data_IF_283077357909
#
_entry.id   IF_283077357909
#
_cell.length_a   1.000
_cell.length_b   1.000
_cell.length_c   1.000
_cell.angle_alpha   90.00
_cell.angle_beta   90.00
_cell.angle_gamma   90.00
#
_symmetry.space_group_name_H-M   'P 1'
#
loop_
_entity.id
_entity.type
_entity.pdbx_description
1 polymer ?
#
# COMPACT_ATOMS: atom_id res chain seq x y z
N UNK A 1 19.08 -9.19 16.24
CA UNK A 1 20.12 -8.01 17.35
C UNK A 1 21.15 -7.24 16.91
N UNK A 2 21.61 -6.11 17.73
CA UNK A 2 23.24 -4.96 17.21
C UNK A 2 24.27 -6.47 18.01
N UNK A 3 25.45 -6.55 17.60
CA UNK A 3 26.26 -6.97 18.48
C UNK A 3 26.65 -6.21 19.93
N UNK A 4 27.06 -6.40 21.14
CA UNK A 4 27.00 -6.17 22.52
C UNK A 4 28.29 -5.32 22.05
N UNK A 5 27.75 -3.46 22.95
CA UNK A 5 28.81 -3.12 23.42
C UNK A 5 29.92 -3.39 24.06
N UNK A 6 31.33 -2.76 23.91
CA UNK A 6 32.72 -3.51 25.13
C UNK A 6 31.93 -3.12 26.57
N UNK A 7 30.91 -2.43 27.20
CA UNK A 7 30.67 -2.07 28.20
C UNK A 7 29.44 -3.36 28.79
N UNK A 8 28.80 -3.88 27.98
CA UNK A 8 27.98 -5.42 28.16
C UNK A 8 29.04 -6.13 27.81
N UNK A 9 29.98 -6.29 27.23
CA UNK A 9 30.92 -7.68 27.27
C UNK A 9 31.39 -7.68 28.61
N UNK A 10 32.17 -6.53 28.78
CA UNK A 10 32.92 -6.28 30.51
C UNK A 10 31.72 -6.12 31.55
N UNK A 11 30.82 -6.39 31.44
CA UNK A 11 29.98 -6.19 32.31
C UNK A 11 29.11 -7.98 32.31
N UNK A 12 28.78 -8.61 31.53
CA UNK A 12 28.43 -9.75 31.11
C UNK A 12 30.05 -10.72 31.84
N UNK A 13 31.25 -10.74 31.60
CA UNK A 13 32.13 -11.01 31.86
C UNK A 13 32.63 -11.49 33.26
N UNK A 14 32.06 -9.59 33.99
CA UNK A 14 32.49 -9.78 35.45
C UNK A 14 31.20 -10.46 35.97
N UNK A 15 30.08 -10.71 35.54
CA UNK A 15 28.57 -11.60 36.43
C UNK A 15 29.00 -13.05 36.04
N UNK A 16 29.53 -13.03 35.17
CA UNK A 16 30.22 -14.94 34.80
C UNK A 16 31.23 -15.06 35.75
N UNK A 17 31.83 -14.73 36.62
CA UNK A 17 32.57 -14.78 37.42
C UNK A 17 32.52 -15.67 38.83
N UNK A 18 31.25 -15.39 39.22
CA UNK A 18 30.76 -15.98 40.70
C UNK A 18 30.37 -17.76 39.94
N UNK A 19 29.58 -17.84 38.54
CA UNK A 19 28.97 -18.80 38.09
C UNK A 19 28.00 -18.30 36.81
N UNK A 20 28.38 -19.49 35.80
CA UNK A 20 27.60 -19.18 34.57
C UNK A 20 25.92 -19.09 34.20
N UNK A 21 25.58 -19.69 35.15
CA UNK A 21 24.12 -19.99 34.69
C UNK A 21 23.37 -18.85 35.22
N UNK A 22 23.62 -18.00 36.54
CA UNK A 22 23.14 -17.04 36.34
C UNK A 22 23.19 -15.67 35.87
N UNK A 23 24.71 -15.73 35.25
CA UNK A 23 25.16 -14.40 34.28
C UNK A 23 24.19 -14.62 32.64
N UNK A 24 24.00 -15.81 32.52
CA UNK A 24 22.97 -16.38 31.92
C UNK A 24 21.64 -16.11 31.42
N UNK A 25 21.00 -16.07 32.94
CA UNK A 25 19.51 -15.89 33.01
C UNK A 25 19.53 -14.17 33.17
N UNK A 26 20.11 -13.49 33.61
CA UNK A 26 19.94 -12.14 33.71
C UNK A 26 20.41 -11.33 32.76
N UNK A 27 21.47 -12.23 31.56
CA UNK A 27 21.33 -11.81 30.54
C UNK A 27 20.58 -11.81 29.44
N UNK A 28 19.42 -12.88 29.46
CA UNK A 28 18.26 -13.65 28.64
C UNK A 28 17.40 -12.59 29.06
N UNK A 29 17.42 -12.20 30.84
CA UNK A 29 16.11 -11.22 30.99
C UNK A 29 16.01 -9.70 30.86
N UNK A 30 17.28 -9.43 30.47
CA UNK A 30 18.12 -8.03 29.87
C UNK A 30 17.42 -8.08 28.92
N UNK A 31 17.66 -8.87 27.93
CA UNK A 31 17.19 -8.94 26.47
C UNK A 31 15.61 -9.15 26.14
N UNK A 32 15.10 -10.06 27.27
CA UNK A 32 13.42 -10.10 26.81
C UNK A 32 13.18 -8.68 27.16
N UNK A 33 13.35 -7.91 28.66
CA UNK A 33 13.13 -7.05 29.19
C UNK A 33 13.47 -5.44 27.78
N UNK A 34 14.20 -5.98 26.99
CA UNK A 34 14.58 -4.79 25.84
C UNK A 34 13.32 -4.70 24.96
N UNK A 35 13.01 -3.32 24.46
CA UNK A 35 11.72 -2.80 23.20
C UNK A 35 12.76 -3.46 22.20
N UNK A 36 13.54 -3.86 22.16
CA UNK A 36 14.45 -4.17 20.72
C UNK A 36 13.74 -5.68 20.54
N UNK A 37 13.48 -6.34 21.72
CA UNK A 37 13.34 -7.97 21.70
C UNK A 37 11.84 -7.93 20.54
N UNK A 38 10.44 -7.30 20.96
CA UNK A 38 9.40 -6.91 19.87
C UNK A 38 9.97 -7.06 18.55
N UNK A 39 10.78 -5.58 18.33
CA UNK A 39 11.17 -5.20 16.91
C UNK A 39 12.12 -6.54 16.25
N UNK A 40 12.72 -7.54 16.95
CA UNK A 40 13.24 -8.40 16.64
C UNK A 40 12.22 -9.51 15.90
N UNK A 41 11.44 -10.23 17.21
CA UNK A 41 10.58 -10.87 16.61
C UNK A 41 9.05 -10.81 16.03
N UNK A 42 8.76 -9.62 15.89
CA UNK A 42 7.96 -9.27 14.85
C UNK A 42 8.69 -9.30 13.25
N UNK A 43 9.69 -9.23 13.10
CA UNK A 43 10.16 -9.46 11.72
C UNK A 43 9.54 -10.59 11.66
N UNK A 44 9.63 -11.71 12.07
CA UNK A 44 9.36 -13.23 11.66
C UNK A 44 7.96 -13.37 11.84
N UNK A 45 7.41 -12.39 12.39
CA UNK A 45 5.94 -12.84 12.59
C UNK A 45 5.42 -12.15 11.12
N UNK A 46 5.81 -11.04 11.01
CA UNK A 46 5.54 -10.12 10.12
C UNK A 46 6.03 -10.92 8.38
N UNK A 47 6.33 -11.70 8.67
CA UNK A 47 6.82 -12.42 7.06
C UNK A 47 5.94 -13.82 6.75
N UNK A 48 6.02 -14.41 8.38
CA UNK A 48 4.85 -15.34 8.33
C UNK A 48 3.50 -14.73 7.62
N UNK A 49 3.08 -13.18 8.79
CA UNK A 49 1.59 -12.50 8.21
C UNK A 49 1.69 -12.24 6.22
N UNK A 50 2.70 -12.55 5.97
CA UNK A 50 2.74 -11.60 4.36
C UNK A 50 2.79 -9.82 4.09
N UNK A 51 3.26 -9.11 5.76
CA UNK A 51 3.30 -7.34 5.73
C UNK A 51 4.02 -7.43 4.47
N UNK A 52 3.40 -6.33 3.94
CA UNK A 52 4.32 -5.46 3.10
C UNK A 52 3.91 -3.91 3.14
N UNK A 53 4.54 -3.06 2.84
CA UNK A 53 4.25 -1.52 2.84
C UNK A 53 3.52 -1.14 1.65
N UNK A 54 3.38 -2.34 0.48
CA UNK A 54 3.10 -1.73 -0.77
C UNK A 54 1.92 -3.13 -1.11
N UNK A 55 0.96 -2.89 -2.13
CA UNK A 55 -0.01 -4.02 -2.53
C UNK A 55 0.61 -5.12 -3.15
N UNK A 56 1.70 -5.45 -3.37
CA UNK A 56 2.22 -6.13 -4.60
C UNK A 56 1.42 -5.91 -5.64
N UNK A 57 1.78 -6.84 -6.99
CA UNK A 57 0.96 -7.02 -8.54
C UNK A 57 1.87 -5.90 -8.95
N UNK A 58 1.38 -5.85 -10.32
CA UNK A 58 1.98 -4.97 -11.31
C UNK A 58 1.85 -3.49 -11.51
N UNK A 59 0.75 -2.99 -10.16
CA UNK A 59 0.29 -1.87 -10.15
C UNK A 59 0.79 -1.79 -8.30
N UNK A 60 1.99 -1.85 -7.74
CA UNK A 60 2.50 -1.78 -6.43
C UNK A 60 2.26 -0.45 -6.07
N UNK A 61 0.98 -0.37 -5.35
CA UNK A 61 0.85 0.55 -4.53
C UNK A 61 1.30 0.56 -3.20
N UNK A 62 1.65 1.90 -2.89
CA UNK A 62 2.21 2.13 -1.13
C UNK A 62 0.67 1.75 -0.56
N UNK A 63 0.75 1.05 0.58
CA UNK A 63 -0.21 1.07 1.82
C UNK A 63 0.34 2.06 3.17
N UNK A 64 -0.08 3.23 2.90
CA UNK A 64 0.07 4.37 3.90
C UNK A 64 -0.67 4.15 5.43
N UNK A 65 -1.47 3.08 5.19
CA UNK A 65 -2.22 2.44 6.37
C UNK A 65 -1.69 1.67 6.92
N UNK A 66 -0.84 0.88 6.89
CA UNK A 66 -0.39 -0.77 7.01
C UNK A 66 0.55 -0.40 8.33
N UNK A 67 1.41 -0.13 8.32
CA UNK A 67 2.20 0.63 9.86
C UNK A 67 1.40 -0.06 11.16
N UNK A 68 0.33 1.01 11.08
CA UNK A 68 -0.24 0.29 12.64
C UNK A 68 -0.46 -0.94 13.17
N UNK A 69 -0.67 -2.08 12.30
CA UNK A 69 -0.42 -3.92 12.34
C UNK A 69 0.90 -4.09 12.57
N UNK A 70 2.22 -3.29 11.88
CA UNK A 70 3.21 -4.14 12.60
C UNK A 70 3.46 -3.20 13.88
N UNK A 71 2.88 -2.03 14.17
CA UNK A 71 3.55 -1.48 15.55
C UNK A 71 3.07 -2.58 16.26
N UNK A 72 1.76 -2.73 16.50
CA UNK A 72 0.77 -3.84 17.10
C UNK A 72 1.47 -5.25 17.34
N UNK A 73 2.09 -5.59 16.41
CA UNK A 73 2.79 -6.90 16.50
C UNK A 73 3.86 -6.20 17.46
N UNK A 74 4.48 -5.66 17.23
CA UNK A 74 6.03 -5.22 18.34
C UNK A 74 5.42 -5.12 19.74
N UNK A 75 4.49 -4.69 19.76
CA UNK A 75 3.77 -4.26 20.84
C UNK A 75 3.20 -5.46 21.63
N UNK A 76 2.75 -6.03 20.64
CA UNK A 76 2.01 -7.37 21.32
C UNK A 76 3.59 -8.59 21.82
N UNK A 77 4.33 -8.45 21.30
CA UNK A 77 5.21 -9.02 21.71
C UNK A 77 6.54 -8.79 23.01
N UNK A 78 6.60 -7.30 22.97
CA UNK A 78 6.74 -6.82 23.84
C UNK A 78 6.56 -6.48 25.03
N UNK A 79 5.02 -7.03 24.99
CA UNK A 79 3.94 -6.98 26.51
C UNK A 79 3.73 -8.45 26.72
N UNK A 80 4.55 -9.57 25.98
CA UNK A 80 4.09 -11.40 26.36
C UNK A 80 2.46 -11.35 26.15
N UNK A 81 2.13 -10.77 25.23
CA UNK A 81 0.54 -10.91 24.65
C UNK A 81 0.68 -12.20 25.03
N UNK A 82 -0.88 -12.77 25.55
CA UNK A 82 -1.38 -13.59 25.37
C UNK A 82 -1.99 -14.83 24.38
N UNK A 83 -0.90 -16.02 23.75
CA UNK A 83 -1.19 -16.30 22.16
C UNK A 83 -2.44 -16.69 22.19
N UNK A 84 -3.39 -17.02 22.93
CA UNK A 84 -4.85 -17.10 22.52
C UNK A 84 -5.18 -15.86 21.86
N UNK A 85 -5.30 -14.42 22.99
CA UNK A 85 -5.77 -13.47 22.80
C UNK A 85 -5.15 -12.59 21.64
N UNK A 86 -3.66 -13.18 20.91
CA UNK A 86 -3.31 -12.37 19.86
C UNK A 86 -3.57 -13.05 18.60
N UNK A 87 -4.57 -14.37 18.69
CA UNK A 87 -4.85 -15.07 17.71
C UNK A 87 -6.08 -15.23 17.31
N UNK A 88 -7.15 -14.38 18.34
CA UNK A 88 -7.98 -13.93 18.17
C UNK A 88 -8.55 -12.42 17.77
N UNK A 89 -7.36 -11.90 18.00
CA UNK A 89 -7.72 -10.06 17.68
C UNK A 89 -7.35 -10.63 15.96
N UNK A 90 -6.77 -11.11 15.64
CA UNK A 90 -5.95 -11.39 14.15
C UNK A 90 -7.04 -11.69 12.94
N UNK A 91 -7.48 -12.61 13.75
CA UNK A 91 -8.75 -13.14 12.87
C UNK A 91 -10.15 -12.58 13.13
N UNK A 92 -10.30 -11.93 14.26
CA UNK A 92 -11.88 -12.03 14.91
C UNK A 92 -12.24 -10.29 14.97
N UNK A 93 -11.22 -9.62 15.81
CA UNK A 93 -10.52 -8.44 17.15
C UNK A 93 -11.56 -7.75 16.84
N UNK A 94 -12.02 -7.07 15.94
CA UNK A 94 -13.94 -6.16 15.93
C UNK A 94 -14.76 -6.83 16.13
N UNK A 95 -15.42 -8.00 16.08
CA UNK A 95 -16.22 -9.15 16.39
C UNK A 95 -15.77 -9.08 18.39
N UNK A 96 -14.79 -9.78 18.74
CA UNK A 96 -14.58 -10.45 20.19
C UNK A 96 -14.39 -9.27 20.86
N UNK A 97 -13.51 -8.11 20.40
CA UNK A 97 -12.64 -7.37 21.28
C UNK A 97 -13.28 -5.50 20.34
N UNK A 98 -14.72 -5.32 20.37
CA UNK A 98 -15.48 -4.32 19.57
C UNK A 98 -14.61 -3.15 20.13
N UNK A 99 -14.73 -2.72 21.18
CA UNK A 99 -14.46 -1.50 21.95
C UNK A 99 -12.59 -1.44 22.22
N UNK A 100 -12.12 -2.43 21.60
CA UNK A 100 -10.25 -2.34 21.86
C UNK A 100 -9.82 -1.77 20.29
N UNK A 101 -9.14 -0.97 20.87
CA UNK A 101 -7.98 -0.90 19.14
C UNK A 101 -6.88 -2.02 18.73
N UNK A 102 -6.84 -2.51 19.63
CA UNK A 102 -6.18 -3.86 19.28
C UNK A 102 -7.10 -5.05 18.38
N UNK A 103 -8.39 -5.11 18.81
CA UNK A 103 -9.60 -5.50 17.88
C UNK A 103 -9.25 -4.83 16.73
N UNK A 104 -8.94 -3.96 16.31
CA UNK A 104 -9.03 -3.44 14.95
C UNK A 104 -8.16 -3.91 14.56
N UNK A 105 -6.34 -3.50 15.36
CA UNK A 105 -5.14 -3.60 14.42
C UNK A 105 -4.85 -4.47 14.29
N UNK A 106 -5.37 -5.61 14.86
CA UNK A 106 -5.13 -7.60 14.81
C UNK A 106 -5.67 -7.70 13.51
N UNK A 107 -6.46 -7.00 12.69
CA UNK A 107 -6.91 -7.63 11.33
C UNK A 107 -6.24 -6.81 10.46
N UNK A 108 -4.96 -6.22 11.15
CA UNK A 108 -3.84 -5.88 10.00
C UNK A 108 -3.49 -7.48 9.29
N UNK A 109 -3.66 -8.54 10.13
CA UNK A 109 -3.12 -9.50 9.39
C UNK A 109 -3.79 -9.90 8.57
N UNK A 110 -4.97 -10.16 8.11
CA UNK A 110 -6.23 -10.71 6.98
C UNK A 110 -5.83 -9.59 6.19
N UNK A 111 -5.65 -8.84 6.36
CA UNK A 111 -4.88 -7.28 4.87
C UNK A 111 -3.84 -7.85 4.79
N UNK A 112 -2.80 -8.50 5.25
CA UNK A 112 -1.54 -8.26 5.10
C UNK A 112 -0.99 -8.68 3.85
N UNK A 113 -1.40 -9.79 3.06
CA UNK A 113 -1.04 -10.33 1.96
C UNK A 113 -1.16 -9.28 1.26
N UNK A 114 -0.43 -9.86 -0.42
CA UNK A 114 -0.75 -8.83 -1.59
C UNK A 114 -2.28 -9.01 -2.06
N UNK A 115 -2.25 -8.04 -2.47
CA UNK A 115 -3.52 -7.10 -2.69
C UNK A 115 -3.86 -6.61 -4.59
N UNK A 116 -4.44 -7.23 -5.29
CA UNK A 116 -4.60 -6.71 -6.93
C UNK A 116 -5.89 -5.39 -6.44
N UNK A 117 -4.79 -4.21 -6.56
CA UNK A 117 -5.44 -2.91 -5.90
C UNK A 117 -6.32 -2.77 -7.64
N UNK A 118 -5.84 -2.82 -8.61
CA UNK A 118 -6.72 -2.90 -9.84
C UNK A 118 -7.78 -3.38 -10.61
N UNK A 119 -7.63 -4.82 -9.55
CA UNK A 119 -9.15 -5.97 -9.07
C UNK A 119 -9.92 -5.30 -8.46
N UNK A 120 -9.61 -4.85 -7.59
CA UNK A 120 -10.62 -4.31 -6.41
C UNK A 120 -11.57 -2.96 -6.62
N UNK A 121 -10.54 -2.49 -7.25
CA UNK A 121 -10.96 -0.64 -6.89
C UNK A 121 -11.39 -0.12 -8.26
N UNK A 122 -10.89 -0.61 -9.65
CA UNK A 122 -11.03 0.05 -11.13
C UNK A 122 -12.07 -1.29 -11.92
N UNK A 123 -12.21 -2.49 -11.02
CA UNK A 123 -12.90 -3.61 -11.63
C UNK A 123 -14.10 -3.96 -10.96
N UNK A 124 -15.50 -3.68 -11.67
CA UNK A 124 -16.53 -4.30 -10.57
C UNK A 124 -16.20 -5.01 -10.60
N UNK A 125 -17.08 -5.99 -9.20
CA UNK A 125 -16.99 -7.55 -8.75
C UNK A 125 -18.01 -7.90 -9.67
N UNK A 126 -19.16 -7.45 -10.21
CA UNK A 126 -19.99 -8.15 -11.76
C UNK A 126 -19.30 -8.31 -12.73
N UNK A 127 -18.18 -8.13 -13.12
CA UNK A 127 -17.22 -8.72 -14.27
C UNK A 127 -16.06 -10.08 -13.76
N UNK A 128 -16.26 -10.87 -14.31
CA UNK A 128 -15.39 -12.19 -14.23
C UNK A 128 -14.29 -11.78 -13.38
N UNK A 129 -13.00 -10.71 -13.80
CA UNK A 129 -11.70 -10.17 -13.08
C UNK A 129 -11.65 -9.82 -11.87
N UNK A 130 -12.87 -8.98 -11.76
CA UNK A 130 -13.44 -8.37 -10.57
C UNK A 130 -14.13 -9.71 -9.07
N UNK A 131 -14.43 -10.70 -9.68
CA UNK A 131 -14.34 -11.79 -9.34
C UNK A 131 -13.44 -12.80 -9.14
N UNK A 132 -12.27 -12.72 -9.96
CA UNK A 132 -11.12 -13.14 -9.62
C UNK A 132 -10.06 -12.77 -8.66
N UNK A 133 -10.16 -11.52 -8.61
CA UNK A 133 -9.36 -10.83 -7.40
C UNK A 133 -10.10 -11.12 -6.30
N UNK A 134 -11.38 -11.04 -5.85
CA UNK A 134 -11.72 -11.24 -4.50
C UNK A 134 -11.99 -12.70 -4.15
N UNK A 135 -11.97 -13.70 -4.95
CA UNK A 135 -11.44 -15.06 -4.91
C UNK A 135 -9.73 -14.89 -4.44
N UNK A 136 -8.67 -14.80 -5.13
CA UNK A 136 -7.75 -15.03 -4.87
C UNK A 136 -7.52 -14.51 -3.12
N UNK A 137 -7.76 -13.01 -2.85
CA UNK A 137 -7.91 -12.75 -1.33
C UNK A 137 -8.34 -13.37 -0.65
N UNK A 138 -9.88 -14.30 -1.13
CA UNK A 138 -10.04 -14.96 -0.12
C UNK A 138 -9.42 -16.25 0.23
N UNK A 139 -8.95 -16.37 -0.83
CA UNK A 139 -7.78 -17.92 -0.80
C UNK A 139 -6.51 -17.57 -0.19
N UNK A 140 -6.00 -16.44 -0.16
CA UNK A 140 -5.27 -15.75 0.30
C UNK A 140 -5.38 -15.76 2.05
N UNK A 141 -6.44 -15.38 2.44
CA UNK A 141 -7.04 -15.35 3.77
C UNK A 141 -6.79 -16.93 5.01
N UNK A 142 -7.69 -17.65 3.29
CA UNK A 142 -7.63 -18.65 4.26
C UNK A 142 -6.54 -19.73 4.25
N UNK A 143 -5.35 -19.37 3.28
CA UNK A 143 -4.44 -20.07 3.22
C UNK A 143 -3.64 -19.51 4.05
N UNK A 144 -3.09 -18.37 4.55
CA UNK A 144 -2.25 -17.36 5.63
C UNK A 144 -3.09 -17.86 6.98
N UNK A 145 -4.17 -18.30 7.80
CA UNK A 145 -5.02 -18.48 8.31
C UNK A 145 -3.93 -19.96 8.72
N UNK A 146 -4.55 -20.81 8.31
CA UNK A 146 -3.95 -22.28 8.42
C UNK A 146 -2.69 -22.27 8.50
N UNK A 147 -1.97 -21.54 7.47
CA UNK A 147 -0.39 -22.00 7.25
C UNK A 147 0.07 -21.38 9.00
N UNK A 148 -0.05 -20.00 9.14
CA UNK A 148 0.42 -19.63 10.52
C UNK A 148 -0.10 -19.89 11.53
N UNK A 149 -1.02 -20.19 11.88
CA UNK A 149 -1.97 -20.38 13.35
C UNK A 149 -1.97 -22.20 13.16
N UNK A 150 -2.15 -22.89 12.40
CA UNK A 150 -2.41 -24.46 12.17
C UNK A 150 -1.32 -25.63 11.71
N UNK A 151 -0.07 -24.50 10.77
CA UNK A 151 0.96 -25.18 10.29
C UNK A 151 0.13 -26.26 9.11
N UNK A 152 -0.91 -25.94 8.37
CA UNK A 152 -1.12 -26.68 7.26
C UNK A 152 -1.43 -25.75 6.22
N UNK A 153 -0.87 -26.52 4.95
CA UNK A 153 -1.06 -26.05 3.57
C UNK A 153 -2.25 -26.20 2.79
N UNK A 154 -3.40 -25.67 3.85
CA UNK A 154 -4.86 -26.09 3.11
C UNK A 154 -4.61 -25.82 1.47
N UNK A 155 -4.66 -24.42 1.00
CA UNK A 155 -4.68 -24.05 -0.52
C UNK A 155 -4.28 -25.77 -1.12
N UNK A 156 -3.67 -26.70 -1.24
CA UNK A 156 -3.62 -27.97 -1.85
C UNK A 156 -5.18 -28.56 -2.16
N UNK A 157 -6.17 -28.32 -0.80
CA UNK A 157 -7.59 -29.07 -1.09
C UNK A 157 -8.33 -28.17 -1.91
N UNK A 158 -7.55 -26.73 -2.08
CA UNK A 158 -8.40 -26.03 -3.26
C UNK A 158 -8.66 -26.93 -4.85
N UNK A 159 -7.96 -27.62 -5.08
CA UNK A 159 -8.04 -28.18 -6.49
C UNK A 159 -8.31 -29.71 -6.27
N UNK A 160 -7.50 -30.50 -5.49
CA UNK A 160 -8.23 -32.07 -4.84
C UNK A 160 -8.02 -32.35 -3.35
N UNK A 161 -8.00 -33.19 -2.92
CA UNK A 161 -7.97 -34.00 -1.57
C UNK A 161 -6.73 -33.81 -1.02
N UNK A 162 -6.51 -33.10 0.22
CA UNK A 162 -5.35 -32.66 0.83
C UNK A 162 -4.13 -34.38 0.88
N UNK A 163 -3.51 -34.34 -0.07
CA UNK A 163 -2.67 -35.20 0.16
C UNK A 163 -2.30 -35.97 1.37
N UNK A 164 -1.87 -34.98 2.41
CA UNK A 164 -1.29 -35.75 3.74
C UNK A 164 -2.13 -35.01 5.16
N UNK A 165 -3.53 -34.24 4.95
CA UNK A 165 -4.17 -34.44 5.92
C UNK A 165 -5.58 -34.64 5.58
N UNK A 166 -6.42 -35.07 6.37
CA UNK A 166 -8.18 -35.37 6.41
C UNK A 166 -8.93 -34.01 5.64
N UNK A 167 -8.62 -33.51 4.72
CA UNK A 167 -8.72 -31.79 4.51
C UNK A 167 -9.60 -32.45 2.87
N UNK A 168 -10.70 -32.56 2.87
CA UNK A 168 -11.54 -32.57 1.19
C UNK A 168 -11.04 -31.27 0.50
N UNK A 169 -12.12 -31.02 -0.53
CA UNK A 169 -11.98 -29.96 -1.31
C UNK A 169 -13.56 -29.13 -0.73
N UNK A 170 -14.64 -29.76 -0.26
CA UNK A 170 -15.49 -29.47 0.51
C UNK A 170 -15.64 -28.60 1.97
N UNK A 171 -14.26 -29.23 2.46
CA UNK A 171 -13.99 -28.30 3.76
C UNK A 171 -13.19 -26.97 3.35
N UNK A 172 -12.25 -27.15 2.60
CA UNK A 172 -11.32 -25.74 1.62
C UNK A 172 -12.43 -24.28 1.27
N UNK A 173 -13.69 -24.94 0.79
CA UNK A 173 -14.82 -24.31 -0.07
C UNK A 173 -15.39 -23.90 1.51
N UNK A 174 -15.74 -24.85 2.24
CA UNK A 174 -16.38 -24.64 3.19
C UNK A 174 -15.64 -23.00 4.52
N UNK A 175 -14.34 -23.35 4.34
CA UNK A 175 -13.97 -22.40 4.76
C UNK A 175 -13.41 -21.15 4.35
N UNK A 176 -13.23 -21.23 2.97
CA UNK A 176 -13.12 -19.74 2.37
C UNK A 176 -14.73 -19.26 2.51
N UNK A 177 -15.88 -19.84 2.54
CA UNK A 177 -16.92 -18.79 2.63
C UNK A 177 -17.11 -18.35 4.28
N UNK A 178 -16.41 -18.87 5.11
CA UNK A 178 -16.52 -17.61 6.43
C UNK A 178 -15.68 -16.59 5.82
N UNK A 179 -14.79 -16.28 5.10
CA UNK A 179 -14.62 -14.79 5.05
C UNK A 179 -15.32 -14.43 3.10
N UNK A 180 -16.33 -15.26 2.86
CA UNK A 180 -17.01 -14.30 1.71
C UNK A 180 -17.70 -13.09 1.94
N UNK A 181 -17.84 -12.58 3.07
CA UNK A 181 -18.40 -11.35 3.67
C UNK A 181 -16.93 -10.06 3.56
N UNK A 182 -15.28 -10.34 4.06
CA UNK A 182 -14.54 -9.98 4.43
C UNK A 182 -13.98 -9.29 3.37
N UNK A 183 -13.68 -8.07 3.30
CA UNK A 183 -13.07 -7.73 2.21
C UNK A 183 -12.18 -6.48 3.25
N UNK A 184 -10.86 -5.92 2.66
CA UNK A 184 -9.36 -5.08 3.32
C UNK A 184 -10.23 -3.83 2.54
N UNK A 185 -10.33 -3.11 3.87
CA UNK A 185 -10.23 -1.62 4.26
C UNK A 185 -9.61 -0.67 4.89
N UNK A 186 -9.45 0.56 4.87
CA UNK A 186 -9.12 1.34 5.76
C UNK A 186 -10.21 1.60 6.97
N UNK A 187 -9.67 1.31 8.29
CA UNK A 187 -10.43 1.67 9.15
C UNK A 187 -9.96 2.16 9.99
N UNK A 188 -10.76 3.41 10.80
CA UNK A 188 -10.60 4.41 11.54
C UNK A 188 -10.80 3.53 13.22
N UNK A 189 -9.45 3.90 13.59
CA UNK A 189 -9.73 3.36 15.03
C UNK A 189 -8.98 4.84 15.34
N UNK A 190 -9.76 4.78 17.08
CA UNK A 190 -9.29 5.99 18.00
C UNK A 190 -9.32 6.05 19.28
N UNK A 191 -8.82 6.25 20.00
CA UNK A 191 -8.74 5.93 21.59
C UNK A 191 -9.28 6.74 22.06
N UNK A 192 -9.45 7.78 22.00
CA UNK A 192 -10.14 9.51 22.79
C UNK A 192 -11.26 9.62 21.89
N UNK A 193 -12.48 9.17 22.93
CA UNK A 193 -13.84 9.43 22.16
C UNK A 193 -13.98 11.13 21.67
N UNK A 194 -12.89 11.93 22.16
CA UNK A 194 -13.35 13.30 21.69
C UNK A 194 -11.93 13.40 20.37
N UNK A 195 -10.97 12.38 20.04
CA UNK A 195 -11.01 12.32 18.75
C UNK A 195 -11.91 12.06 17.90
N UNK A 196 -12.11 10.81 18.28
CA UNK A 196 -13.41 10.14 17.25
C UNK A 196 -14.43 11.46 17.02
N UNK A 197 -15.02 12.10 17.51
CA UNK A 197 -15.85 12.64 17.46
C UNK A 197 -15.65 14.17 16.86
N UNK A 198 -14.72 14.71 16.92
CA UNK A 198 -13.62 15.59 15.69
C UNK A 198 -13.81 15.29 14.64
N UNK A 199 -12.81 14.37 14.50
CA UNK A 199 -12.88 13.46 13.25
C UNK A 199 -14.34 12.70 12.33
N UNK A 200 -15.50 12.85 12.94
CA UNK A 200 -16.62 12.63 12.64
C UNK A 200 -16.86 14.19 12.03
N UNK A 201 -16.80 15.11 13.58
CA UNK A 201 -17.46 16.60 12.30
C UNK A 201 -16.95 17.05 12.02
N UNK A 202 -15.20 16.64 11.08
CA UNK A 202 -14.68 17.24 10.07
C UNK A 202 -14.93 16.79 9.04
N UNK A 203 -14.99 15.50 9.06
CA UNK A 203 -15.52 14.36 8.02
C UNK A 203 -16.74 14.92 7.48
N UNK A 204 -18.08 15.27 8.19
CA UNK A 204 -19.25 15.70 7.84
C UNK A 204 -19.10 17.39 7.33
N UNK A 205 -17.99 18.33 7.95
CA UNK A 205 -17.85 19.34 7.29
C UNK A 205 -17.13 19.30 5.71
N UNK A 206 -16.25 18.48 5.65
CA UNK A 206 -15.45 18.14 4.36
C UNK A 206 -16.84 17.57 3.25
N UNK A 207 -17.53 16.35 3.84
CA UNK A 207 -18.71 16.35 2.64
C UNK A 207 -19.35 17.37 2.31
N UNK A 208 -19.88 18.49 3.32
CA UNK A 208 -20.99 19.71 3.24
C UNK A 208 -20.43 20.64 2.25
N UNK A 209 -18.92 20.96 2.46
CA UNK A 209 -17.62 21.99 1.63
C UNK A 209 -17.69 21.11 0.29
N UNK A 210 -17.15 20.01 -0.24
CA UNK A 210 -17.11 18.88 -1.16
C UNK A 210 -18.31 19.30 -2.47
N UNK A 211 -19.65 19.33 -1.44
CA UNK A 211 -21.16 19.52 -2.49
C UNK A 211 -21.22 21.08 -2.51
N UNK A 212 -20.85 21.89 -1.77
CA UNK A 212 -20.83 23.67 -1.91
C UNK A 212 -19.76 23.58 -2.99
N UNK A 213 -18.66 23.07 -3.28
CA UNK A 213 -17.97 23.19 -4.38
C UNK A 213 -18.11 22.47 -6.10
N UNK A 214 -18.85 21.76 -5.76
CA UNK A 214 -19.41 20.73 -6.66
C UNK A 214 -20.57 21.80 -7.63
N UNK A 215 -21.36 22.40 -6.14
CA UNK A 215 -22.59 23.09 -6.84
C UNK A 215 -22.02 24.52 -7.51
N UNK A 216 -20.76 25.15 -6.57
CA UNK A 216 -20.43 25.98 -7.26
C UNK A 216 -19.64 26.12 -8.57
N UNK A 217 -18.98 25.03 -8.66
CA UNK A 217 -18.24 24.41 -10.38
C UNK A 217 -19.36 24.18 -11.21
N UNK A 218 -20.81 23.45 -10.97
CA UNK A 218 -21.84 23.48 -11.89
C UNK A 218 -22.65 24.85 -12.41
N UNK A 219 -22.30 25.82 -11.16
CA UNK A 219 -23.05 27.00 -12.00
C UNK A 219 -21.74 27.90 -12.36
N UNK A 220 -20.75 27.76 -12.20
CA UNK A 220 -19.40 28.63 -13.34
C UNK A 220 -19.50 27.88 -14.61
N UNK A 221 -19.97 26.54 -14.57
CA UNK A 221 -20.10 25.98 -16.00
C UNK A 221 -20.84 26.51 -16.58
N UNK A 222 -22.26 26.52 -16.55
CA UNK A 222 -23.22 26.87 -16.69
C UNK A 222 -23.27 28.28 -17.46
N UNK A 223 -22.42 29.51 -15.96
CA UNK A 223 -22.50 30.84 -16.44
C UNK A 223 -21.47 31.23 -17.53
N UNK A 224 -20.62 30.68 -17.45
CA UNK A 224 -19.71 30.10 -18.56
C UNK A 224 -20.02 29.93 -19.77
N UNK A 225 -20.80 28.61 -19.99
CA UNK A 225 -20.79 27.67 -21.14
C UNK A 225 -20.71 28.45 -22.37
N UNK A 226 -21.64 29.21 -22.41
CA UNK A 226 -21.97 30.29 -23.87
C UNK A 226 -20.46 31.35 -24.00
N UNK A 227 -19.73 31.88 -23.47
CA UNK A 227 -18.65 32.42 -23.50
C UNK A 227 -16.97 31.04 -23.64
N UNK A 228 -17.44 30.22 -22.89
CA UNK A 228 -15.93 28.97 -23.77
C UNK A 228 -16.28 28.36 -24.84
N UNK A 229 -17.77 28.16 -25.02
CA UNK A 229 -18.35 27.23 -26.26
C UNK A 229 -17.49 28.14 -27.30
N UNK A 230 -17.72 29.44 -26.97
CA UNK A 230 -17.53 30.68 -28.42
C UNK A 230 -16.19 30.63 -28.71
N UNK A 231 -15.02 30.84 -27.43
CA UNK A 231 -13.67 30.69 -27.27
C UNK A 231 -13.32 29.04 -28.04
N UNK A 232 -14.00 28.29 -27.88
CA UNK A 232 -13.75 26.28 -28.38
C UNK A 232 -13.36 26.40 -29.48
N UNK A 233 -15.01 27.16 -30.23
CA UNK A 233 -15.29 27.00 -31.65
C UNK A 233 -13.85 28.22 -32.42
N UNK A 234 -13.68 29.21 -31.65
CA UNK A 234 -12.38 30.01 -32.10
C UNK A 234 -11.41 29.42 -31.57
N UNK A 235 -10.77 28.60 -31.31
CA UNK A 235 -9.45 28.18 -31.39
C UNK A 235 -9.70 26.61 -32.07
N UNK A 236 -10.45 26.12 -32.36
CA UNK A 236 -11.01 25.24 -33.16
C UNK A 236 -11.08 25.33 -35.02
N UNK A 237 -11.38 26.58 -35.24
CA UNK A 237 -11.30 27.12 -36.21
C UNK A 237 -9.36 27.72 -36.50
N UNK A 238 -9.08 28.21 -35.72
CA UNK A 238 -7.39 28.73 -35.59
C UNK A 238 -6.88 27.46 -36.18
N UNK A 239 -7.00 26.27 -35.34
CA UNK A 239 -6.16 25.30 -35.52
C UNK A 239 -6.45 24.60 -36.51
N UNK A 240 -7.69 24.79 -37.06
CA UNK A 240 -7.89 23.97 -38.46
C UNK A 240 -7.64 25.15 -39.86
N UNK A 241 -7.32 26.31 -39.81
CA UNK A 241 -6.56 27.03 -40.48
C UNK A 241 -4.84 26.99 -40.62
N UNK A 242 -4.27 26.55 -39.31
CA UNK A 242 -3.23 26.54 -39.70
C UNK A 242 -2.45 25.17 -39.52
N UNK A 243 -3.09 23.68 -40.23
CA UNK A 243 -2.80 23.04 -40.11
C UNK A 243 -1.76 21.93 -39.56
N UNK A 244 -1.45 22.67 -37.95
CA UNK A 244 -0.57 22.12 -36.88
C UNK A 244 -1.39 21.03 -36.74
N UNK A 245 -1.32 20.03 -36.17
CA UNK A 245 -1.52 18.49 -35.57
C UNK A 245 -1.43 19.48 -33.90
N UNK A 246 -2.24 19.16 -33.33
CA UNK A 246 -2.15 19.37 -31.84
C UNK A 246 -1.25 19.26 -30.99
N UNK A 247 -0.23 20.04 -31.05
CA UNK A 247 1.09 19.86 -30.18
C UNK A 247 0.78 20.65 -29.17
N UNK A 248 0.73 19.39 -28.06
CA UNK A 248 0.83 20.50 -26.72
C UNK A 248 2.64 20.94 -26.55
N UNK A 249 2.82 21.98 -25.87
CA UNK A 249 4.04 22.51 -26.26
C UNK A 249 5.22 21.67 -24.80
N UNK A 250 3.76 21.62 -23.76
CA UNK A 250 4.59 20.58 -22.80
C UNK A 250 5.03 19.18 -23.02
N UNK A 251 4.30 18.55 -24.56
CA UNK A 251 5.07 17.36 -24.49
C UNK A 251 6.30 17.18 -25.25
N UNK A 252 6.45 18.29 -25.55
CA UNK A 252 8.28 18.59 -26.21
C UNK A 252 8.00 17.92 -27.36
N UNK A 253 9.54 17.54 -27.87
CA UNK A 253 10.04 16.70 -29.07
C UNK A 253 10.17 15.76 -29.00
N UNK A 254 9.21 14.69 -29.77
CA UNK A 254 9.39 13.16 -29.85
C UNK A 254 10.44 13.45 -30.85
N UNK A 255 11.97 12.40 -31.25
CA UNK A 255 12.13 11.90 -32.27
C UNK A 255 12.03 10.77 -32.90
N UNK A 256 12.27 10.49 -34.01
CA UNK A 256 11.72 8.82 -34.70
C UNK A 256 12.45 7.45 -33.66
N UNK A 257 11.49 6.85 -33.77
CA UNK A 257 11.92 5.39 -33.21
C UNK A 257 12.90 5.03 -34.04
N UNK A 258 14.02 4.39 -33.60
CA UNK A 258 15.52 3.77 -34.29
C UNK A 258 15.88 2.35 -34.22
N UNK A 259 16.09 1.59 -34.45
CA UNK A 259 16.64 0.19 -34.21
C UNK A 259 17.70 0.02 -33.30
N UNK A 260 18.51 0.99 -33.10
CA UNK A 260 19.91 0.61 -32.15
C UNK A 260 19.68 2.34 -31.01
N UNK A 261 19.74 1.53 -29.54
CA UNK A 261 19.86 2.50 -28.54
C UNK A 261 20.91 3.60 -29.04
N UNK A 262 22.04 3.50 -29.72
CA UNK A 262 23.22 4.01 -29.60
C UNK A 262 23.35 4.98 -30.53
N UNK A 263 22.10 5.43 -31.32
CA UNK A 263 21.96 5.90 -32.72
C UNK A 263 21.91 7.78 -32.30
N UNK A 264 22.91 8.59 -32.47
CA UNK A 264 23.10 9.75 -31.96
C UNK A 264 22.06 10.47 -32.74
N UNK A 265 20.81 11.40 -32.09
CA UNK A 265 20.21 12.23 -32.44
C UNK A 265 20.39 13.38 -32.10
N UNK A 266 19.65 13.86 -32.88
CA UNK A 266 20.24 15.59 -32.92
C UNK A 266 18.93 16.53 -33.34
N UNK A 267 18.78 18.00 -32.94
CA UNK A 267 18.01 18.50 -33.32
C UNK A 267 18.59 19.58 -33.63
N UNK A 268 17.63 20.35 -34.54
CA UNK A 268 18.04 21.85 -35.58
C UNK A 268 16.95 22.53 -35.07
N UNK A 269 17.57 24.04 -34.47
CA UNK A 269 16.37 24.67 -33.95
C UNK A 269 16.51 26.03 -35.41
N UNK A 270 15.85 26.68 -36.32
CA UNK A 270 16.13 27.75 -37.00
C UNK A 270 15.76 28.89 -36.30
N UNK A 271 16.19 29.91 -36.04
CA UNK A 271 16.01 31.02 -35.83
C UNK A 271 15.27 32.04 -36.57
N UNK A 272 15.35 31.71 -38.13
CA UNK A 272 14.70 32.83 -38.65
C UNK A 272 15.96 33.82 -39.33
N UNK A 273 16.54 33.82 -38.52
CA UNK A 273 18.07 35.32 -38.64
C UNK A 273 19.32 35.38 -37.99
N UNK A 274 20.17 35.87 -38.04
CA UNK A 274 21.03 36.08 -37.26
C UNK A 274 21.02 36.97 -36.07
N UNK A 275 21.06 35.39 -34.75
CA UNK A 275 21.22 36.31 -33.31
C UNK A 275 22.34 35.89 -32.50
N UNK A 276 22.66 37.03 -31.61
CA UNK A 276 23.82 36.77 -30.54
C UNK A 276 22.61 35.08 -29.35
N UNK A 277 23.24 34.07 -29.35
CA UNK A 277 22.57 33.54 -28.41
C UNK A 277 23.65 33.56 -26.93
N UNK A 278 22.74 33.99 -25.81
CA UNK A 278 23.71 34.22 -24.35
C UNK A 278 23.53 32.51 -23.71
N UNK A 279 22.37 31.82 -24.15
CA UNK A 279 22.46 30.35 -23.25
C UNK A 279 21.14 29.79 -24.18
N UNK A 280 21.34 28.36 -23.90
CA UNK A 280 20.29 27.40 -24.43
C UNK A 280 20.02 26.70 -23.00
N UNK A 281 18.77 26.44 -22.93
CA UNK A 281 18.25 25.99 -21.59
C UNK A 281 17.47 24.97 -22.87
N UNK A 282 17.44 23.71 -22.06
CA UNK A 282 16.86 22.15 -22.29
C UNK A 282 15.94 22.39 -20.91
N UNK A 283 14.61 21.89 -21.40
CA UNK A 283 13.39 22.12 -20.49
C UNK A 283 12.75 19.76 -21.12
N UNK A 284 13.25 19.25 -19.93
CA UNK A 284 12.56 17.92 -19.85
C UNK A 284 10.88 17.92 -20.10
N UNK A 285 10.75 16.95 -21.20
CA UNK A 285 8.83 17.34 -21.35
C UNK A 285 8.11 16.29 -20.14
N UNK A 286 7.06 17.18 -19.79
CA UNK A 286 6.11 16.74 -18.95
C UNK A 286 5.29 15.75 -19.86
N UNK A 287 4.75 14.74 -18.90
CA UNK A 287 3.59 13.85 -19.49
C UNK A 287 2.77 13.76 -18.13
N UNK A 288 1.50 13.83 -17.95
CA UNK A 288 0.49 13.70 -17.22
C UNK A 288 0.39 12.40 -17.59
N UNK A 289 0.43 11.39 -18.45
CA UNK A 289 0.16 10.11 -18.35
C UNK A 289 0.47 9.28 -17.38
N UNK A 290 -0.61 8.15 -16.73
CA UNK A 290 -0.22 7.20 -15.05
C UNK A 290 0.89 8.06 -14.21
N UNK A 291 1.38 9.49 -14.53
CA UNK A 291 1.79 9.90 -13.19
C UNK A 291 3.19 10.01 -13.61
N UNK A 292 3.57 10.18 -14.65
CA UNK A 292 5.32 10.33 -14.91
C UNK A 292 5.24 12.15 -14.83
N UNK A 293 4.71 12.63 -15.19
CA UNK A 293 5.29 13.97 -14.34
C UNK A 293 6.04 14.76 -15.20
N UNK A 294 7.12 15.60 -14.94
CA UNK A 294 8.16 16.25 -15.36
C UNK A 294 9.45 15.56 -15.32
N UNK A 295 10.29 15.98 -16.40
CA UNK A 295 11.81 15.10 -16.78
C UNK A 295 11.61 13.61 -17.45
N UNK A 296 10.35 13.58 -17.84
CA UNK A 296 10.51 12.68 -18.81
C UNK A 296 11.10 12.72 -20.48
N UNK A 297 11.72 11.58 -20.53
CA UNK A 297 12.35 11.69 -21.62
C UNK A 297 13.88 12.31 -21.91
N UNK A 298 14.49 12.46 -20.53
CA UNK A 298 15.89 12.85 -20.66
C UNK A 298 16.87 12.04 -20.64
N UNK A 299 17.94 11.96 -21.57
CA UNK A 299 18.86 11.01 -21.06
C UNK A 299 19.36 10.93 -19.90
N UNK A 300 19.76 9.51 -19.16
CA UNK A 300 20.15 9.48 -17.73
C UNK A 300 21.56 9.66 -18.29
#
# INVERSE_FOLDING_TARGET
GLPPSPKEIQGFEKDYAPGPDHAYEELVDRLLSSPRYGERFARHWLDVAKYADTCGYDKDKLRPHAWPYRDYVIRSFNQDKPYAQFVKEQIAGDFIYPDTEDGILGLGFLAAGPWDFIGHVEVPESKTDGKVARNLDRDDMVSNVFNSFCATTIQCARCHEHKGDPIGQDHYYSLQSVFAAVDKADRIYGLDPKVARKKEQLSIQQGTLAREVALAEKELKKKGAGELKKLDDRLSKLQKSNGVATRVPEHGYHSQIVQRPDSVKWVQVDLGKRQKIKSVLLHACYDDFAGIGAGFGFPK
#
